data_IF_032398588196
#
_entry.id   IF_032398588196
#
_cell.length_a   1.000
_cell.length_b   1.000
_cell.length_c   1.000
_cell.angle_alpha   90.00
_cell.angle_beta   90.00
_cell.angle_gamma   90.00
#
_symmetry.space_group_name_H-M   'P 1'
#
loop_
_entity.id
_entity.type
_entity.pdbx_description
1 polymer ?
#
# COMPACT_ATOMS: atom_id res chain seq x y z
N UNK A 1 17.01 35.28 -13.43
CA UNK A 1 16.83 33.43 -13.14
C UNK A 1 16.12 33.73 -11.75
N UNK A 2 15.07 33.30 -11.31
CA UNK A 2 15.03 33.26 -9.89
C UNK A 2 14.75 31.34 -9.74
N UNK A 3 15.47 31.53 -8.54
CA UNK A 3 15.96 30.06 -8.01
C UNK A 3 15.00 29.52 -7.25
N UNK A 4 13.37 29.58 -7.51
CA UNK A 4 12.33 28.85 -6.87
C UNK A 4 12.57 27.80 -7.75
N UNK A 5 12.42 26.81 -6.89
CA UNK A 5 12.20 25.67 -5.84
C UNK A 5 13.05 25.49 -5.18
N UNK A 6 13.53 25.61 -3.89
CA UNK A 6 14.58 24.29 -3.91
C UNK A 6 14.11 23.45 -3.01
N UNK A 7 14.61 22.01 -3.55
CA UNK A 7 13.94 21.25 -2.71
C UNK A 7 13.61 20.98 -1.19
N UNK A 8 12.35 21.29 -0.82
CA UNK A 8 12.34 21.82 0.65
C UNK A 8 12.09 20.37 1.49
N UNK A 9 12.43 19.99 2.37
CA UNK A 9 11.93 18.65 3.25
C UNK A 9 10.39 18.50 3.51
N UNK A 10 9.42 19.50 3.22
CA UNK A 10 8.45 19.00 3.93
C UNK A 10 8.11 18.88 2.34
N UNK A 11 8.28 18.88 1.15
CA UNK A 11 7.75 18.40 -0.33
C UNK A 11 8.44 17.11 -0.35
N UNK A 12 9.60 16.83 0.74
CA UNK A 12 9.75 15.40 0.30
C UNK A 12 9.60 14.10 1.37
N UNK A 13 8.77 14.85 2.22
CA UNK A 13 8.31 13.93 3.39
C UNK A 13 6.98 13.40 3.04
N UNK A 14 7.27 12.30 3.48
CA UNK A 14 5.21 11.51 3.08
C UNK A 14 4.32 12.17 3.63
N UNK A 15 3.92 13.10 4.41
CA UNK A 15 2.80 13.74 4.64
C UNK A 15 2.42 15.09 3.55
N UNK A 16 4.02 15.70 3.22
CA UNK A 16 4.04 16.71 1.93
C UNK A 16 3.76 15.97 0.53
N UNK A 17 4.74 14.33 0.25
CA UNK A 17 3.64 14.13 -0.58
C UNK A 17 2.46 13.84 -0.61
N UNK A 18 1.89 13.29 0.28
CA UNK A 18 0.25 12.89 0.53
C UNK A 18 -0.45 14.21 0.15
N UNK A 19 -0.05 15.77 0.43
CA UNK A 19 -0.50 16.91 0.59
C UNK A 19 -0.78 17.21 -1.30
N UNK A 20 0.37 17.01 -1.64
CA UNK A 20 0.51 17.35 -2.79
C UNK A 20 -0.29 16.07 -4.05
N UNK A 21 -0.20 14.84 -3.63
CA UNK A 21 -1.10 14.17 -4.63
C UNK A 21 -2.46 13.97 -4.39
N UNK A 22 -3.06 14.79 -3.33
CA UNK A 22 -4.86 14.54 -2.86
C UNK A 22 -4.85 13.14 -2.84
N UNK A 23 -5.11 12.56 -1.27
CA UNK A 23 -5.36 11.37 -0.64
C UNK A 23 -6.80 10.62 -1.55
N UNK A 24 -7.59 11.91 -2.18
CA UNK A 24 -9.14 11.16 -3.44
C UNK A 24 -8.34 10.52 -4.25
N UNK A 25 -6.91 10.63 -4.83
CA UNK A 25 -6.55 10.18 -5.82
C UNK A 25 -6.41 8.49 -5.85
N UNK A 26 -6.19 8.05 -4.04
CA UNK A 26 -5.78 6.62 -4.12
C UNK A 26 -7.02 5.90 -3.22
N UNK A 27 -7.47 6.82 -2.55
CA UNK A 27 -8.79 5.91 -2.08
C UNK A 27 -10.02 5.71 -3.36
N UNK A 28 -11.08 6.76 -3.33
CA UNK A 28 -12.40 7.00 -3.85
C UNK A 28 -12.10 6.84 -5.53
N UNK A 29 -11.33 6.74 -5.97
CA UNK A 29 -10.39 6.97 -7.55
C UNK A 29 -10.03 5.84 -7.98
N UNK A 30 -9.39 4.74 -7.13
CA UNK A 30 -8.88 3.79 -7.31
C UNK A 30 -9.66 2.47 -7.46
N UNK A 31 -9.90 1.78 -8.76
CA UNK A 31 -10.72 0.76 -8.64
C UNK A 31 -10.61 -0.55 -7.82
N UNK A 32 -9.41 -0.51 -7.51
CA UNK A 32 -8.95 -1.43 -5.97
C UNK A 32 -9.66 -1.32 -4.92
N UNK A 33 -10.23 -0.33 -4.55
CA UNK A 33 -11.02 0.29 -3.27
C UNK A 33 -12.19 -0.84 -3.69
N UNK A 34 -12.51 -0.55 -4.64
CA UNK A 34 -13.74 -1.05 -5.16
C UNK A 34 -14.15 -2.41 -4.84
N UNK A 35 -13.00 -2.85 -5.72
CA UNK A 35 -12.96 -4.68 -5.46
C UNK A 35 -12.55 -5.05 -4.43
N UNK A 36 -11.92 -4.34 -3.62
CA UNK A 36 -11.55 -4.73 -2.02
C UNK A 36 -12.35 -4.59 -1.17
N UNK A 37 -13.40 -3.59 -1.82
CA UNK A 37 -14.98 -3.54 -0.33
C UNK A 37 -15.25 -4.65 -1.05
N UNK A 38 -15.49 -5.34 -2.17
CA UNK A 38 -16.71 -6.11 -2.61
C UNK A 38 -16.63 -7.60 -2.45
N UNK A 39 -14.96 -7.70 -2.51
CA UNK A 39 -14.49 -9.16 -1.78
C UNK A 39 -14.21 -8.98 -0.04
N UNK A 40 -14.01 -8.10 0.47
CA UNK A 40 -14.79 -8.44 2.33
C UNK A 40 -15.84 -8.48 1.85
N UNK A 41 -16.86 -7.87 1.31
CA UNK A 41 -18.47 -8.05 1.51
C UNK A 41 -18.77 -9.69 1.23
N UNK A 42 -18.20 -9.91 0.34
CA UNK A 42 -18.55 -11.42 -0.15
C UNK A 42 -18.01 -12.30 1.02
N UNK A 43 -16.64 -12.00 1.69
CA UNK A 43 -16.28 -12.78 2.62
C UNK A 43 -17.08 -12.47 3.94
N UNK A 44 -17.45 -11.19 4.47
CA UNK A 44 -18.40 -11.27 5.34
C UNK A 44 -19.37 -12.10 5.27
N UNK A 45 -19.87 -12.60 3.75
CA UNK A 45 -21.48 -13.09 4.05
C UNK A 45 -20.77 -15.01 3.79
N UNK A 46 -20.13 -14.88 3.34
CA UNK A 46 -19.15 -16.64 3.89
C UNK A 46 -19.05 -16.92 5.56
N UNK A 47 -18.32 -15.91 5.98
CA UNK A 47 -17.66 -16.11 7.51
C UNK A 47 -19.00 -15.89 8.42
N UNK A 48 -20.05 -15.29 7.91
CA UNK A 48 -21.18 -14.50 9.56
C UNK A 48 -21.58 -16.22 10.04
N UNK A 49 -21.72 -17.12 9.77
CA UNK A 49 -22.60 -18.63 9.76
C UNK A 49 -21.20 -19.29 10.23
N UNK A 50 -20.13 -19.19 10.20
CA UNK A 50 -19.07 -19.76 10.93
C UNK A 50 -19.16 -20.11 12.32
N UNK A 51 -18.92 -21.15 13.11
CA UNK A 51 -18.93 -21.40 14.07
C UNK A 51 -17.73 -20.70 15.00
N UNK A 52 -17.69 -20.18 16.33
CA UNK A 52 -16.92 -19.27 16.65
C UNK A 52 -15.47 -20.60 16.73
N UNK A 53 -15.66 -21.35 17.57
CA UNK A 53 -14.19 -22.10 17.25
C UNK A 53 -13.29 -21.84 15.82
N UNK A 54 -14.06 -21.92 14.40
CA UNK A 54 -13.83 -21.85 13.01
C UNK A 54 -12.96 -20.00 12.89
N UNK A 55 -13.73 -19.41 13.36
CA UNK A 55 -13.37 -17.82 13.80
C UNK A 55 -12.32 -17.86 14.31
N UNK A 56 -11.86 -18.08 15.34
CA UNK A 56 -11.39 -18.07 16.33
C UNK A 56 -9.66 -18.72 16.00
N UNK A 57 -9.50 -20.35 15.19
CA UNK A 57 -9.13 -20.61 14.50
C UNK A 57 -8.35 -20.01 12.92
N UNK A 58 -8.96 -19.27 12.47
CA UNK A 58 -9.21 -18.34 11.09
C UNK A 58 -7.93 -17.28 11.78
N UNK A 59 -8.44 -16.63 12.69
CA UNK A 59 -7.71 -15.54 13.65
C UNK A 59 -6.89 -15.76 14.17
N UNK A 60 -6.31 -16.92 14.14
CA UNK A 60 -4.76 -17.79 15.00
C UNK A 60 -4.11 -17.82 13.99
N UNK A 61 -4.19 -18.52 12.79
CA UNK A 61 -3.63 -18.90 11.46
C UNK A 61 -3.44 -17.07 10.54
N UNK A 62 -4.27 -16.29 10.77
CA UNK A 62 -4.05 -14.96 9.97
C UNK A 62 -2.94 -13.80 10.87
N UNK A 63 -2.93 -14.18 12.32
CA UNK A 63 -1.80 -13.59 12.85
C UNK A 63 -0.55 -14.35 13.33
N UNK A 64 -0.73 -15.23 12.64
CA UNK A 64 0.98 -16.01 12.78
C UNK A 64 1.42 -16.37 11.31
N UNK A 65 0.58 -16.19 10.30
CA UNK A 65 1.33 -16.48 9.02
C UNK A 65 1.19 -15.14 8.03
N UNK A 66 -0.24 -14.52 8.31
CA UNK A 66 0.04 -13.23 7.47
C UNK A 66 0.80 -11.95 7.31
N UNK A 67 1.43 -11.60 8.94
CA UNK A 67 2.66 -10.91 9.20
C UNK A 67 4.06 -11.10 8.50
N UNK A 68 4.01 -12.40 8.36
CA UNK A 68 5.43 -12.76 7.52
C UNK A 68 5.27 -12.23 5.23
N UNK A 69 4.29 -12.83 5.52
CA UNK A 69 4.09 -13.22 3.97
C UNK A 69 3.60 -11.01 3.79
N UNK A 70 3.02 -10.68 4.68
CA UNK A 70 2.85 -9.05 4.52
C UNK A 70 4.52 -7.93 4.58
N UNK A 71 5.24 -8.78 5.79
CA UNK A 71 6.40 -8.65 5.92
C UNK A 71 7.53 -9.12 4.00
N UNK A 72 7.28 -10.26 4.09
CA UNK A 72 7.92 -10.30 2.76
C UNK A 72 7.63 -9.52 1.36
N UNK A 73 6.11 -9.00 1.25
CA UNK A 73 5.61 -7.97 0.26
C UNK A 73 6.13 -6.83 0.54
N UNK A 74 6.16 -6.33 1.28
CA UNK A 74 6.84 -5.29 2.08
C UNK A 74 8.14 -5.20 1.59
N UNK A 75 9.11 -5.87 1.81
CA UNK A 75 10.26 -6.09 1.48
C UNK A 75 10.59 -5.67 -0.23
N UNK A 76 9.66 -6.39 -0.88
CA UNK A 76 9.72 -6.43 -2.14
C UNK A 76 9.48 -4.97 -2.88
N UNK A 77 8.39 -4.50 -2.17
CA UNK A 77 8.44 -2.85 -2.65
C UNK A 77 9.43 -1.94 -2.42
N UNK A 78 10.04 -2.24 -1.38
CA UNK A 78 10.86 -1.37 -0.48
C UNK A 78 12.27 -1.83 -1.97
N UNK A 79 12.49 -2.79 -2.08
CA UNK A 79 13.33 -3.52 -2.92
C UNK A 79 13.35 -2.62 -4.30
N UNK A 80 11.93 -2.97 -5.00
CA UNK A 80 11.80 -2.40 -5.80
C UNK A 80 11.64 -0.83 -6.06
N UNK A 81 11.67 0.04 -4.89
CA UNK A 81 12.00 1.37 -4.88
C UNK A 81 13.48 1.56 -4.65
N UNK A 82 14.25 0.60 -4.11
CA UNK A 82 15.60 0.97 -4.27
C UNK A 82 15.99 0.59 -5.65
N UNK A 83 15.69 -0.01 -6.33
CA UNK A 83 16.37 0.15 -7.88
C UNK A 83 15.74 1.20 -8.56
N UNK A 84 14.65 1.67 -8.59
CA UNK A 84 14.07 2.73 -9.55
C UNK A 84 15.12 3.90 -8.99
N UNK A 85 15.19 4.08 -7.58
CA UNK A 85 16.09 5.17 -7.02
C UNK A 85 17.76 4.81 -8.05
N UNK A 86 17.91 4.21 -7.51
CA UNK A 86 19.26 3.84 -8.55
C UNK A 86 19.42 4.14 -9.51
N UNK A 87 18.30 3.35 -10.61
CA UNK A 87 18.44 3.85 -11.86
C UNK A 87 17.66 5.63 -12.27
N UNK A 88 17.83 5.88 -11.51
CA UNK A 88 17.15 7.43 -11.32
C UNK A 88 18.52 8.08 -11.44
N UNK A 89 19.62 7.48 -11.17
CA UNK A 89 20.94 8.84 -10.85
C UNK A 89 21.53 8.94 -11.88
N UNK A 90 22.00 9.99 -12.62
CA UNK A 90 22.66 10.50 -14.12
C UNK A 90 21.69 11.64 -14.93
N UNK A 91 22.17 11.94 -15.90
CA UNK A 91 21.11 13.16 -16.71
C UNK A 91 19.48 13.09 -16.82
N UNK A 92 19.15 12.21 -16.11
CA UNK A 92 17.68 11.94 -16.08
C UNK A 92 17.36 12.99 -14.38
N UNK A 93 17.65 12.65 -13.62
CA UNK A 93 17.85 13.06 -12.27
C UNK A 93 17.54 15.04 -12.38
N UNK A 94 18.21 15.48 -13.04
CA UNK A 94 18.14 17.14 -13.34
C UNK A 94 16.52 17.09 -13.67
N UNK A 95 16.29 16.56 -14.73
CA UNK A 95 15.04 16.85 -15.19
C UNK A 95 13.74 16.24 -14.61
N UNK A 96 14.36 15.41 -13.94
CA UNK A 96 13.10 14.70 -13.02
C UNK A 96 12.75 15.22 -11.92
N UNK A 97 13.72 16.13 -11.38
CA UNK A 97 13.31 16.84 -9.94
C UNK A 97 12.77 18.65 -11.10
N UNK A 98 13.21 19.06 -11.67
CA UNK A 98 12.72 20.42 -12.19
C UNK A 98 11.35 20.21 -12.44
N UNK A 99 10.81 18.85 -12.92
CA UNK A 99 9.25 19.04 -13.22
C UNK A 99 8.61 18.21 -11.91
N UNK A 100 9.07 18.08 -10.92
CA UNK A 100 7.76 16.99 -9.20
C UNK A 100 8.03 15.80 -9.81
N UNK A 101 8.57 14.96 -10.84
CA UNK A 101 8.38 13.39 -11.24
C UNK A 101 8.73 12.79 -10.83
N UNK A 102 9.98 12.78 -10.05
CA UNK A 102 10.58 12.25 -9.31
C UNK A 102 9.69 11.64 -8.35
N UNK A 103 9.06 12.76 -7.11
CA UNK A 103 8.70 12.33 -6.09
C UNK A 103 7.04 12.04 -6.51
N UNK A 104 6.30 12.52 -7.74
CA UNK A 104 4.85 11.86 -8.19
C UNK A 104 5.05 10.30 -8.98
N UNK A 105 6.54 9.95 -9.11
CA UNK A 105 6.91 8.06 -9.19
C UNK A 105 7.25 7.62 -8.09
N UNK A 106 7.81 7.96 -7.36
CA UNK A 106 8.14 7.62 -5.80
C UNK A 106 6.80 7.13 -4.84
N UNK A 107 6.10 8.57 -4.82
CA UNK A 107 5.24 8.40 -3.29
C UNK A 107 3.93 7.22 -3.50
N UNK A 108 3.54 6.25 -4.70
CA UNK A 108 2.54 5.27 -4.35
C UNK A 108 3.00 4.33 -4.08
N UNK A 109 5.21 4.41 -4.53
CA UNK A 109 5.42 2.86 -3.60
C UNK A 109 5.59 3.39 -2.26
N UNK A 110 5.85 4.61 -2.03
CA UNK A 110 4.94 4.77 -0.50
C UNK A 110 3.84 4.53 0.10
N UNK A 111 3.05 4.76 -0.61
CA UNK A 111 1.75 4.78 -0.06
C UNK A 111 1.42 3.28 0.24
N UNK A 112 2.01 2.31 -1.16
CA UNK A 112 1.91 0.72 -0.78
C UNK A 112 2.67 0.31 0.16
N UNK A 113 3.66 0.97 0.67
CA UNK A 113 4.49 0.59 1.44
C UNK A 113 4.09 0.70 3.21
N UNK A 114 3.75 1.95 2.74
CA UNK A 114 2.68 2.36 4.48
C UNK A 114 1.64 1.23 4.42
N UNK A 115 0.84 0.95 3.49
CA UNK A 115 -0.48 0.40 3.03
C UNK A 115 -0.13 -1.71 4.11
N UNK A 116 0.79 -1.56 3.62
CA UNK A 116 1.12 -3.07 3.98
C UNK A 116 1.88 -2.96 5.61
N UNK A 117 2.80 -1.92 5.89
CA UNK A 117 3.17 -1.50 7.20
C UNK A 117 1.87 -1.19 8.42
N UNK A 118 0.97 -0.95 7.69
CA UNK A 118 -0.77 -0.59 8.30
C UNK A 118 -1.07 -2.07 8.93
N UNK A 119 -1.02 -3.32 7.66
CA UNK A 119 -1.42 -4.21 7.64
C UNK A 119 -1.16 -4.91 8.92
N UNK A 120 0.31 -4.85 8.81
CA UNK A 120 1.27 -5.09 9.67
C UNK A 120 0.81 -5.53 11.10
N UNK A 121 0.80 -4.34 11.86
CA UNK A 121 0.28 -3.18 12.79
C UNK A 121 -1.28 -3.93 12.99
N UNK A 122 -1.60 -4.00 12.60
CA UNK A 122 -3.49 -4.38 12.58
C UNK A 122 -3.38 -5.99 12.68
N UNK A 123 -2.56 -6.43 12.14
CA UNK A 123 -2.17 -8.22 12.66
C UNK A 123 -1.85 -8.45 13.72
N UNK A 124 -1.18 -7.32 14.08
CA UNK A 124 -0.46 -7.20 16.07
C UNK A 124 -1.66 -7.02 16.72
N UNK A 125 -2.10 -5.73 16.38
CA UNK A 125 -3.57 -5.73 17.33
C UNK A 125 -4.38 -6.84 17.81
N UNK A 126 -4.97 -7.55 16.15
CA UNK A 126 -5.50 -8.71 16.18
C UNK A 126 -5.15 -9.52 17.42
N UNK A 127 -4.01 -10.08 17.19
CA UNK A 127 -3.42 -11.15 18.34
C UNK A 127 -3.68 -10.96 19.22
N UNK A 128 -3.09 -9.51 19.85
CA UNK A 128 -3.28 -9.00 21.34
C UNK A 128 -4.99 -9.01 21.55
N UNK A 129 -5.71 -9.08 20.55
CA UNK A 129 -7.71 -8.99 20.54
C UNK A 129 -7.87 -10.32 20.98
N UNK A 130 -7.13 -11.45 20.48
CA UNK A 130 -7.20 -12.46 20.22
C UNK A 130 -7.23 -13.50 22.17
N UNK A 131 -6.49 -12.58 22.37
CA UNK A 131 -6.18 -13.01 23.95
C UNK A 131 -6.94 -12.09 25.07
N UNK A 132 -7.85 -10.66 24.93
CA UNK A 132 -8.60 -10.42 25.71
C UNK A 132 -9.79 -9.63 25.04
N UNK A 133 -10.18 -9.86 24.13
CA UNK A 133 -11.33 -9.60 23.22
C UNK A 133 -12.72 -10.51 23.34
N UNK A 134 -13.81 -10.18 23.36
CA UNK A 134 -14.96 -11.02 22.80
C UNK A 134 -15.05 -11.68 20.97
N UNK A 135 -15.59 -12.44 20.59
CA UNK A 135 -15.36 -13.15 19.40
C UNK A 135 -16.25 -12.15 18.19
N UNK A 136 -17.28 -11.22 18.91
CA UNK A 136 -17.78 -10.35 18.07
C UNK A 136 -16.57 -9.34 17.65
N UNK A 137 -15.69 -8.79 18.22
CA UNK A 137 -14.55 -7.97 18.10
C UNK A 137 -13.47 -8.94 17.45
N UNK A 138 -13.23 -9.69 17.44
CA UNK A 138 -12.27 -10.20 16.86
C UNK A 138 -12.71 -10.72 15.71
N UNK A 139 -14.20 -11.02 15.10
CA UNK A 139 -14.90 -11.20 14.05
C UNK A 139 -14.54 -9.57 12.87
N UNK A 140 -15.11 -8.59 13.58
CA UNK A 140 -15.01 -7.38 13.25
C UNK A 140 -13.62 -6.94 12.60
N UNK A 141 -12.54 -7.06 13.53
CA UNK A 141 -11.19 -6.75 13.15
C UNK A 141 -10.69 -7.74 11.99
N UNK A 142 -10.84 -9.48 12.39
CA UNK A 142 -10.84 -10.21 10.75
C UNK A 142 -11.00 -9.29 9.22
N UNK A 143 -12.49 -9.10 9.26
CA UNK A 143 -13.11 -8.21 7.97
C UNK A 143 -12.39 -6.94 7.71
N UNK A 144 -12.00 -6.06 8.86
CA UNK A 144 -11.49 -4.59 8.56
C UNK A 144 -9.87 -5.35 7.90
N UNK A 145 -9.24 -6.35 8.56
CA UNK A 145 -7.79 -6.49 7.82
C UNK A 145 -7.82 -7.37 6.93
N UNK A 146 -8.97 -8.32 6.29
CA UNK A 146 -9.30 -8.63 4.79
C UNK A 146 -9.62 -7.77 4.08
N UNK A 147 -9.77 -6.19 4.55
CA UNK A 147 -10.17 -5.39 3.56
C UNK A 147 -9.27 -4.54 3.56
N UNK A 148 -8.14 -4.40 4.35
CA UNK A 148 -7.04 -3.88 4.18
C UNK A 148 -5.78 -4.49 3.32
N UNK A 149 -5.92 -6.23 3.51
CA UNK A 149 -5.02 -6.49 2.77
C UNK A 149 -5.95 -6.74 1.38
N UNK A 150 -6.88 -6.82 0.87
CA UNK A 150 -7.21 -6.75 -0.40
C UNK A 150 -7.22 -5.48 -1.04
N UNK A 151 -7.18 -4.41 -0.42
CA UNK A 151 -7.02 -3.28 -1.03
C UNK A 151 -5.31 -2.78 -0.94
N UNK A 152 -4.63 -3.23 -0.32
CA UNK A 152 -2.77 -2.95 -0.23
C UNK A 152 -2.39 -4.27 -1.66
N UNK A 153 -3.56 -5.39 -1.89
CA UNK A 153 -2.45 -6.49 -3.03
C UNK A 153 -3.13 -5.15 -4.62
N UNK A 154 -4.13 -5.15 -4.47
CA UNK A 154 -4.94 -4.37 -6.18
C UNK A 154 -4.10 -3.29 -5.81
N UNK A 155 -3.71 -2.35 -4.79
CA UNK A 155 -3.27 -1.20 -4.50
C UNK A 155 -1.68 -1.53 -5.35
N UNK A 156 -1.27 -2.62 -4.75
CA UNK A 156 0.25 -3.00 -5.35
C UNK A 156 0.82 -3.18 -6.95
N UNK A 157 -0.78 -3.89 -7.63
CA UNK A 157 -0.72 -4.74 -8.40
C UNK A 157 -1.14 -3.53 -9.68
N UNK A 158 -2.09 -2.33 -9.35
CA UNK A 158 -2.23 -1.13 -10.09
C UNK A 158 -1.02 -0.40 -10.22
N UNK A 159 -0.09 0.03 -9.15
CA UNK A 159 1.05 0.34 -9.52
C UNK A 159 1.76 -0.19 -10.11
N UNK A 160 2.35 -0.91 -9.99
CA UNK A 160 3.53 -2.14 -11.21
C UNK A 160 2.93 -1.92 -12.43
N UNK A 161 1.43 -1.79 -12.98
CA UNK A 161 0.91 -2.07 -14.14
C UNK A 161 1.16 -0.32 -14.81
N UNK A 162 0.31 0.43 -14.14
CA UNK A 162 1.39 2.00 -13.91
C UNK A 162 2.29 2.64 -14.70
N UNK A 163 3.24 1.76 -13.73
CA UNK A 163 4.70 2.41 -13.75
C UNK A 163 5.57 1.82 -15.06
N UNK A 164 5.17 0.56 -15.33
CA UNK A 164 5.46 -0.40 -16.58
C UNK A 164 4.88 0.56 -17.91
N UNK A 165 4.26 1.04 -17.59
CA UNK A 165 3.33 1.94 -18.80
C UNK A 165 4.03 3.15 -19.05
N UNK A 166 4.17 3.80 -17.93
CA UNK A 166 5.51 5.44 -17.69
C UNK A 166 6.53 4.46 -18.14
N UNK A 167 7.62 3.40 -17.67
CA UNK A 167 8.66 3.18 -18.31
C UNK A 167 9.05 3.02 -19.48
N UNK A 168 7.85 2.44 -19.86
CA UNK A 168 8.13 1.85 -21.86
C UNK A 168 7.89 3.37 -22.56
N UNK A 169 7.21 4.38 -21.89
CA UNK A 169 6.86 5.76 -22.50
C UNK A 169 8.15 6.71 -22.72
N UNK A 170 8.95 6.33 -20.98
CA UNK A 170 10.06 7.40 -21.37
C UNK A 170 11.22 6.72 -22.05
N UNK A 171 11.35 5.14 -22.30
CA UNK A 171 12.01 4.66 -22.90
C UNK A 171 11.67 4.66 -24.50
N UNK A 172 10.57 4.98 -25.19
CA UNK A 172 10.58 5.29 -26.41
C UNK A 172 10.63 6.72 -26.54
N UNK A 173 10.35 7.86 -25.46
CA UNK A 173 11.02 9.28 -25.89
C UNK A 173 12.60 9.35 -25.66
N UNK A 174 13.47 8.65 -25.35
CA UNK A 174 14.88 8.72 -25.48
C UNK A 174 15.42 7.96 -26.59
N UNK A 175 14.34 7.49 -27.67
CA UNK A 175 15.05 7.08 -29.16
C UNK A 175 14.59 8.27 -29.83
#
# INVERSE_FOLDING_TARGET
MKRDERVNYQNTSFLGMLRINKISSLTVKNLGFYLGLILTIIFYYYCRNLSNDLIRKLADYMTNVLPSVSATLLGIIIAGLAIIVALSTGNIYNHLLENRTLQKLLFPFWYAASLWGVLILLLLVLKVLLLISTMKVIFIGIILIIFFLNYALFGTMALIGNRIRIMIYLAQIKR
#
